data_IF_318289754129
#
_entry.id   IF_318289754129
#
_cell.length_a   1.000
_cell.length_b   1.000
_cell.length_c   1.000
_cell.angle_alpha   90.00
_cell.angle_beta   90.00
_cell.angle_gamma   90.00
#
_symmetry.space_group_name_H-M   'P 1'
#
loop_
_entity.id
_entity.type
_entity.pdbx_description
1 polymer ?
#
# COMPACT_ATOMS: atom_id res chain seq x y z
N UNK A 1 -7.59 2.74 1.81
CA UNK A 1 -5.99 1.98 1.24
C UNK A 1 -4.78 2.62 0.36
N UNK A 2 -5.43 3.41 -0.42
CA UNK A 2 -4.61 3.82 -1.16
C UNK A 2 -3.32 5.51 -0.30
N UNK A 3 -3.29 5.74 1.00
CA UNK A 3 -3.01 6.52 2.08
C UNK A 3 -1.69 6.78 1.52
N UNK A 4 -0.46 6.13 1.25
CA UNK A 4 0.58 6.36 1.57
C UNK A 4 0.96 7.15 0.12
N UNK A 5 0.74 6.57 -1.53
CA UNK A 5 0.54 7.37 -2.16
C UNK A 5 -0.35 8.79 -2.70
N UNK A 6 -1.15 8.64 -2.22
CA UNK A 6 -2.13 10.45 -2.12
C UNK A 6 -0.99 10.93 -1.23
N UNK A 7 -0.87 10.53 0.52
CA UNK A 7 0.05 11.56 1.33
C UNK A 7 1.33 11.45 0.15
N UNK A 8 2.13 11.22 -0.26
CA UNK A 8 3.68 11.29 -1.43
C UNK A 8 2.94 12.24 -2.15
N UNK A 9 2.02 12.15 -2.98
CA UNK A 9 1.62 13.28 -4.33
C UNK A 9 1.61 14.58 -3.29
N UNK A 10 0.86 14.78 -2.08
CA UNK A 10 0.31 15.96 -1.21
C UNK A 10 1.62 16.80 -0.65
N UNK A 11 2.79 15.82 -0.42
CA UNK A 11 3.88 16.63 0.12
C UNK A 11 4.59 16.84 -0.87
N UNK A 12 4.59 16.05 -1.68
CA UNK A 12 5.61 16.82 -3.59
C UNK A 12 4.97 18.24 -3.80
N UNK A 13 3.37 18.20 -3.66
CA UNK A 13 2.91 19.54 -4.00
C UNK A 13 2.90 20.73 -2.91
N UNK A 14 2.83 20.37 -1.80
CA UNK A 14 3.91 21.32 -0.49
C UNK A 14 4.79 21.21 -0.85
N UNK A 15 5.84 20.82 -0.86
CA UNK A 15 7.39 21.14 -1.05
C UNK A 15 8.07 22.39 -2.03
N UNK A 16 7.12 21.77 -3.55
CA UNK A 16 7.42 22.40 -4.30
C UNK A 16 6.28 24.17 -4.14
N UNK A 17 5.59 24.37 -3.47
CA UNK A 17 4.98 25.70 -2.79
C UNK A 17 3.68 25.91 -4.10
N UNK A 18 3.01 25.07 -4.41
CA UNK A 18 1.78 25.18 -5.02
C UNK A 18 0.40 24.97 -4.24
N UNK A 19 0.16 25.64 -3.22
CA UNK A 19 -0.64 25.53 -2.20
C UNK A 19 -1.80 26.01 -2.70
N UNK A 20 -2.28 26.15 -4.18
CA UNK A 20 -3.23 27.02 -4.44
C UNK A 20 -3.84 25.74 -4.99
N UNK A 21 -3.10 25.21 -5.87
CA UNK A 21 -3.32 23.60 -6.70
C UNK A 21 -3.68 22.64 -5.91
N UNK A 22 -2.91 22.41 -4.47
CA UNK A 22 -3.53 21.54 -2.96
C UNK A 22 -5.00 21.81 -2.68
N UNK A 23 -5.08 23.22 -2.59
CA UNK A 23 -6.41 23.41 -1.58
C UNK A 23 -7.72 23.29 -2.83
N UNK A 24 -7.49 23.38 -4.22
CA UNK A 24 -8.29 23.31 -5.60
C UNK A 24 -8.22 21.77 -5.30
N UNK A 25 -7.79 20.61 -5.54
CA UNK A 25 -7.97 19.27 -5.41
C UNK A 25 -8.65 18.56 -4.05
N UNK A 26 -8.55 19.28 -3.08
CA UNK A 26 -9.08 18.73 -2.04
C UNK A 26 -10.37 19.52 -1.80
N UNK A 27 -10.54 20.29 -2.19
CA UNK A 27 -12.21 21.41 -2.44
C UNK A 27 -12.62 20.42 -3.58
N UNK A 28 -12.21 19.95 -4.61
CA UNK A 28 -12.78 19.24 -5.10
C UNK A 28 -13.14 17.42 -5.03
N UNK A 29 -12.47 17.21 -4.52
CA UNK A 29 -12.63 15.62 -3.40
C UNK A 29 -13.32 15.74 -2.59
N UNK A 30 -13.58 16.85 -1.27
CA UNK A 30 -14.43 16.91 -0.69
C UNK A 30 -15.80 16.87 -1.19
N UNK A 31 -16.01 18.04 -2.33
CA UNK A 31 -17.02 17.93 -3.17
C UNK A 31 -17.60 16.26 -3.50
N UNK A 32 -16.61 15.29 -3.99
CA UNK A 32 -17.12 14.30 -4.52
C UNK A 32 -17.40 13.26 -3.84
N UNK A 33 -16.39 13.46 -2.39
CA UNK A 33 -17.18 12.36 -1.01
C UNK A 33 -18.84 12.73 -0.25
N UNK A 34 -18.76 14.13 -0.47
CA UNK A 34 -20.03 14.71 -0.17
C UNK A 34 -21.62 14.22 -0.43
N UNK A 35 -20.71 14.50 -2.17
CA UNK A 35 -21.82 13.64 -3.13
C UNK A 35 -22.00 12.12 -3.05
N UNK A 36 -21.07 11.05 -2.83
CA UNK A 36 -20.78 9.72 -3.25
C UNK A 36 -22.08 9.73 -1.85
N UNK A 37 -21.13 10.51 -0.53
CA UNK A 37 -22.04 9.96 0.74
C UNK A 37 -23.39 9.89 0.49
N UNK A 38 -24.23 11.24 0.19
CA UNK A 38 -25.60 11.46 -0.10
C UNK A 38 -26.41 10.41 -0.74
N UNK A 39 -25.50 9.67 -1.72
CA UNK A 39 -26.19 8.56 -2.29
C UNK A 39 -26.17 7.46 -1.55
N UNK A 40 -24.74 7.49 -1.46
CA UNK A 40 -24.22 6.10 -0.44
C UNK A 40 -25.31 5.76 0.74
N UNK A 41 -25.53 7.12 1.22
CA UNK A 41 -26.98 6.96 2.46
C UNK A 41 -28.18 6.37 2.44
N UNK A 42 -28.60 6.77 1.05
CA UNK A 42 -30.02 5.68 0.56
C UNK A 42 -29.99 4.36 0.24
N UNK A 43 -28.80 3.70 0.46
CA UNK A 43 -28.36 2.68 0.65
C UNK A 43 -27.97 1.61 1.42
N UNK A 44 -28.34 2.21 3.12
CA UNK A 44 -27.50 2.01 3.86
C UNK A 44 -26.31 1.76 4.11
N UNK A 45 -25.59 0.92 5.43
CA UNK A 45 -24.31 0.53 4.86
C UNK A 45 -23.48 0.29 4.04
N UNK A 46 -23.91 -0.58 3.34
CA UNK A 46 -23.69 -1.40 2.35
C UNK A 46 -22.97 -0.12 1.18
N UNK A 47 -24.14 0.88 1.48
CA UNK A 47 -24.01 1.65 0.01
C UNK A 47 -22.62 2.90 0.47
N UNK A 48 -22.86 3.24 1.91
CA UNK A 48 -21.62 3.97 2.45
C UNK A 48 -20.16 3.46 1.92
N UNK A 49 -19.97 1.80 2.67
CA UNK A 49 -19.11 1.27 2.21
C UNK A 49 -18.19 1.09 0.64
N UNK A 50 -19.67 1.07 -0.17
CA UNK A 50 -19.22 1.19 -1.61
C UNK A 50 -18.83 2.78 -1.89
N UNK A 51 -19.67 3.47 -1.23
CA UNK A 51 -18.74 4.90 -1.65
C UNK A 51 -17.68 5.46 -1.30
N UNK A 52 -16.99 4.79 -0.37
CA UNK A 52 -15.38 4.56 -0.06
C UNK A 52 -14.65 4.26 -0.80
N UNK A 53 -15.26 2.84 -1.49
CA UNK A 53 -14.37 2.59 -2.73
C UNK A 53 -14.21 3.24 -3.94
N UNK A 54 -15.29 3.92 -4.09
CA UNK A 54 -16.02 4.92 -5.18
C UNK A 54 -14.87 6.31 -5.20
N UNK A 55 -14.86 6.94 -4.13
CA UNK A 55 -14.19 8.36 -3.27
C UNK A 55 -12.61 7.72 -3.73
N UNK A 56 -12.30 6.39 -3.23
CA UNK A 56 -10.44 6.41 -3.61
C UNK A 56 -10.25 6.26 -4.42
N UNK A 57 -11.13 5.62 -5.77
CA UNK A 57 -10.81 5.35 -6.92
C UNK A 57 -10.63 7.01 -7.75
N UNK A 58 -11.92 7.86 -7.24
CA UNK A 58 -11.90 8.96 -7.86
C UNK A 58 -10.60 9.63 -7.53
N UNK A 59 -10.41 10.00 -6.41
CA UNK A 59 -9.51 10.61 -5.93
C UNK A 59 -8.07 10.38 -6.23
N UNK A 60 -7.94 8.40 -6.42
CA UNK A 60 -6.42 8.37 -7.33
C UNK A 60 -6.33 9.05 -8.32
N UNK A 61 -7.73 8.81 -9.64
CA UNK A 61 -7.72 9.72 -10.27
C UNK A 61 -7.34 10.84 -10.89
N UNK A 62 -8.36 12.00 -9.69
CA UNK A 62 -7.99 13.36 -9.79
C UNK A 62 -6.60 13.72 -9.20
N UNK A 63 -6.14 12.75 -8.44
CA UNK A 63 -4.89 13.19 -7.77
C UNK A 63 -3.50 12.58 -9.13
N UNK A 64 -4.10 12.17 -10.10
CA UNK A 64 -3.00 11.65 -10.85
C UNK A 64 -3.00 12.50 -12.10
N UNK A 65 -4.43 12.80 -12.39
CA UNK A 65 -4.65 13.57 -13.72
C UNK A 65 -3.60 15.55 -13.24
N UNK A 66 -3.59 15.54 -12.26
CA UNK A 66 -2.95 16.76 -11.68
C UNK A 66 -1.44 17.07 -11.15
N UNK A 67 -1.09 15.21 -10.77
CA UNK A 67 0.08 15.30 -10.45
C UNK A 67 0.84 15.29 -11.68
N UNK A 68 0.67 13.91 -12.76
CA UNK A 68 1.35 13.68 -13.66
C UNK A 68 2.13 14.83 -14.89
N UNK A 69 1.61 16.06 -14.43
CA UNK A 69 2.20 17.34 -14.84
C UNK A 69 3.84 17.73 -14.30
N UNK A 70 3.77 17.28 -12.86
CA UNK A 70 5.11 17.97 -11.93
C UNK A 70 6.28 17.03 -11.92
N UNK A 71 5.83 15.57 -11.35
CA UNK A 71 6.45 14.43 -11.05
C UNK A 71 7.42 13.87 -12.49
N UNK A 72 8.57 13.28 -12.60
CA UNK A 72 9.04 12.39 -13.93
C UNK A 72 8.78 11.18 -13.29
N UNK A 73 7.61 10.52 -13.08
CA UNK A 73 7.05 9.28 -12.70
C UNK A 73 5.67 9.28 -13.33
N UNK A 74 5.92 8.77 -14.09
CA UNK A 74 4.40 8.66 -15.32
C UNK A 74 3.06 7.55 -14.70
N UNK A 75 2.16 8.24 -14.40
CA UNK A 75 0.95 7.66 -13.84
C UNK A 75 0.41 6.06 -14.18
N UNK A 76 1.18 5.58 -15.45
CA UNK A 76 1.37 4.27 -15.98
C UNK A 76 2.31 4.00 -15.32
N UNK A 77 3.21 4.16 -14.82
CA UNK A 77 4.56 3.34 -14.11
C UNK A 77 3.44 3.12 -12.55
N UNK A 78 3.13 4.06 -11.78
CA UNK A 78 2.35 3.92 -10.47
C UNK A 78 0.94 2.93 -11.09
N UNK A 79 0.30 2.88 -12.37
CA UNK A 79 -1.13 1.91 -12.14
C UNK A 79 -0.39 0.67 -12.42
N UNK A 80 0.76 0.84 -13.11
CA UNK A 80 1.24 -0.69 -13.26
C UNK A 80 1.83 -1.24 -12.02
N UNK A 81 2.48 -0.69 -11.07
CA UNK A 81 3.25 -0.86 -9.49
C UNK A 81 1.60 -1.71 -9.07
N UNK A 82 0.59 -0.89 -8.72
CA UNK A 82 -0.43 -1.35 -8.42
C UNK A 82 -0.90 -2.44 -8.77
N UNK A 83 -1.58 -2.65 -10.10
CA UNK A 83 -1.62 -3.52 -10.66
C UNK A 83 -1.24 -5.02 -10.60
N UNK A 84 0.38 -4.51 -10.66
CA UNK A 84 1.16 -6.11 -10.24
C UNK A 84 1.10 -6.09 -8.86
N UNK A 85 0.86 -5.19 -7.91
CA UNK A 85 0.54 -5.79 -6.65
C UNK A 85 -1.09 -6.34 -6.21
N UNK A 86 -2.14 -5.77 -7.06
CA UNK A 86 -3.02 -6.17 -6.93
C UNK A 86 -3.33 -7.93 -7.44
N UNK A 87 -2.56 -8.06 -8.76
CA UNK A 87 -2.30 -9.65 -8.64
C UNK A 87 -1.56 -10.41 -8.02
N UNK A 88 -0.67 -10.45 -7.43
CA UNK A 88 -0.16 -10.64 -6.18
C UNK A 88 -1.07 -10.85 -5.25
N UNK A 89 -2.30 -9.83 -4.37
CA UNK A 89 -3.13 -10.20 -3.58
C UNK A 89 -4.13 -10.94 -3.97
N UNK A 90 -4.43 -11.29 -5.38
CA UNK A 90 -6.05 -12.26 -6.16
C UNK A 90 -5.07 -13.20 -6.14
N UNK A 91 -4.09 -13.72 -6.31
CA UNK A 91 -3.34 -14.98 -6.34
C UNK A 91 -3.00 -15.60 -4.84
N UNK A 92 -3.18 -14.62 -4.11
CA UNK A 92 -2.60 -15.10 -2.52
C UNK A 92 -4.23 -15.19 -1.92
N UNK A 93 -5.19 -14.68 -2.50
CA UNK A 93 -6.52 -14.50 -1.99
C UNK A 93 -7.31 -15.93 -2.14
N UNK A 94 -6.82 -16.38 -3.69
CA UNK A 94 -6.82 -17.53 -4.27
C UNK A 94 -6.46 -18.84 -3.68
N UNK A 95 -5.36 -19.03 -3.20
CA UNK A 95 -5.25 -19.86 -2.77
C UNK A 95 -5.51 -20.21 -1.19
N UNK A 96 -5.91 -19.07 -0.41
CA UNK A 96 -6.06 -19.27 0.82
C UNK A 96 -7.29 -19.58 1.05
N UNK A 97 -8.39 -19.42 0.18
CA UNK A 97 -9.48 -19.85 -0.56
C UNK A 97 -9.97 -21.04 -0.68
N UNK A 98 -8.83 -21.63 -1.35
CA UNK A 98 -8.67 -22.68 -1.43
C UNK A 98 -8.55 -24.09 -0.80
N UNK A 99 -7.29 -23.06 -0.16
CA UNK A 99 -7.17 -24.07 1.38
C UNK A 99 -8.14 -24.38 2.20
N UNK A 100 -8.72 -22.93 2.62
CA UNK A 100 -10.14 -22.79 2.96
C UNK A 100 -11.38 -23.97 3.32
N UNK A 101 -11.32 -24.13 1.38
CA UNK A 101 -12.86 -25.01 1.04
C UNK A 101 -11.93 -26.71 1.51
N UNK A 102 -10.41 -26.85 1.31
CA UNK A 102 -10.16 -28.06 1.48
C UNK A 102 -10.36 -28.47 2.87
N UNK A 103 -10.45 -27.87 3.72
CA UNK A 103 -10.15 -28.19 5.20
C UNK A 103 -11.71 -27.99 6.11
N UNK A 104 -13.25 -27.52 4.97
CA UNK A 104 -14.08 -27.01 5.64
C UNK A 104 -14.58 -27.93 6.48
N UNK A 105 -14.12 -29.40 6.84
CA UNK A 105 -14.51 -30.62 7.70
C UNK A 105 -13.84 -30.28 9.03
N UNK A 106 -12.82 -29.37 9.06
CA UNK A 106 -11.84 -28.74 10.33
C UNK A 106 -12.65 -28.21 11.21
N UNK A 107 -11.76 -28.29 12.40
CA UNK A 107 -12.23 -27.10 13.73
C UNK A 107 -11.78 -25.81 12.59
N UNK A 108 -12.81 -24.64 12.94
CA UNK A 108 -12.17 -23.11 12.72
C UNK A 108 -11.10 -22.82 13.15
N UNK A 109 -10.39 -23.26 14.26
CA UNK A 109 -9.05 -22.59 14.34
C UNK A 109 -7.88 -22.99 13.71
N UNK A 110 -8.33 -24.14 13.35
CA UNK A 110 -7.18 -25.15 12.32
C UNK A 110 -7.18 -24.38 11.03
N UNK A 111 -7.80 -24.31 10.71
CA UNK A 111 -8.37 -23.43 8.88
C UNK A 111 -7.81 -21.91 9.16
N UNK A 112 -7.76 -21.49 10.23
CA UNK A 112 -7.18 -19.83 10.19
C UNK A 112 -5.81 -19.99 10.24
N UNK A 113 -5.14 -20.72 11.21
CA UNK A 113 -4.19 -21.01 11.76
C UNK A 113 -3.48 -21.48 10.24
N UNK A 114 -3.79 -22.42 9.89
CA UNK A 114 -3.47 -23.08 8.30
C UNK A 114 -3.35 -22.23 7.18
N UNK A 115 -4.17 -21.85 7.04
CA UNK A 115 -4.33 -20.70 5.90
C UNK A 115 -3.90 -19.46 6.04
N UNK A 116 -3.49 -18.79 7.31
CA UNK A 116 -3.06 -17.91 7.47
C UNK A 116 -1.16 -18.06 7.49
N UNK A 117 -0.67 -19.42 7.81
CA UNK A 117 0.84 -19.78 7.80
C UNK A 117 0.97 -20.10 5.98
N UNK A 118 0.28 -20.45 5.52
CA UNK A 118 0.57 -21.28 4.20
C UNK A 118 0.31 -19.19 3.23
N UNK A 119 -0.70 -18.85 3.91
CA UNK A 119 -0.92 -17.11 2.91
C UNK A 119 0.73 -16.83 3.76
N UNK A 120 1.82 -16.56 4.69
CA UNK A 120 2.60 -16.09 5.07
C UNK A 120 3.50 -16.02 4.44
N UNK A 121 3.73 -17.84 4.18
CA UNK A 121 4.74 -18.25 3.31
C UNK A 121 4.94 -18.36 2.39
N UNK A 122 3.48 -18.39 1.23
CA UNK A 122 3.01 -18.08 0.09
C UNK A 122 3.68 -16.29 -0.52
N UNK A 123 3.51 -15.40 0.22
CA UNK A 123 3.57 -14.35 0.15
C UNK A 123 5.74 -14.12 0.19
N UNK A 124 6.01 -14.62 1.16
CA UNK A 124 7.29 -14.32 1.22
C UNK A 124 8.31 -15.32 0.01
N UNK A 125 7.53 -16.58 -0.21
CA UNK A 125 7.88 -17.31 -1.62
C UNK A 125 8.04 -16.48 -2.85
N UNK A 126 6.51 -15.52 -2.89
CA UNK A 126 6.28 -15.05 -3.74
C UNK A 126 7.39 -13.41 -4.14
N UNK A 127 7.65 -12.74 -3.23
CA UNK A 127 8.64 -12.04 -3.13
C UNK A 127 9.49 -12.24 -3.23
N UNK A 128 10.52 -13.77 -3.03
CA UNK A 128 11.59 -13.98 -3.40
C UNK A 128 12.29 -14.38 -4.63
N UNK A 129 11.21 -15.23 -5.39
CA UNK A 129 10.89 -15.68 -6.64
C UNK A 129 10.75 -14.39 -7.61
N UNK A 130 9.93 -13.44 -7.04
CA UNK A 130 9.75 -11.75 -7.93
C UNK A 130 11.38 -11.16 -8.17
N UNK A 131 12.15 -11.44 -7.49
CA UNK A 131 13.49 -10.66 -7.31
C UNK A 131 12.94 -8.89 -6.62
N UNK A 132 11.96 -8.89 -5.51
CA UNK A 132 11.64 -7.55 -5.31
C UNK A 132 12.83 -6.47 -4.99
N UNK A 133 12.93 -5.33 -5.67
CA UNK A 133 13.97 -4.82 -5.06
C UNK A 133 13.80 -4.07 -3.63
N UNK A 134 12.48 -4.12 -3.37
CA UNK A 134 12.09 -3.72 -1.95
C UNK A 134 12.50 -4.58 -1.14
N UNK A 135 12.77 -5.88 -1.28
CA UNK A 135 12.99 -7.43 -0.08
C UNK A 135 14.44 -6.94 -0.18
N UNK A 136 15.11 -6.90 -1.24
CA UNK A 136 16.81 -6.32 -1.11
C UNK A 136 16.92 -5.46 -0.28
N UNK A 137 16.36 -4.05 -0.86
CA UNK A 137 16.51 -3.22 -0.17
C UNK A 137 16.12 -3.04 1.51
N UNK A 138 15.30 -3.63 1.57
CA UNK A 138 14.99 -3.78 3.37
C UNK A 138 16.08 -5.00 4.01
N UNK A 139 16.58 -5.84 3.11
CA UNK A 139 17.68 -6.50 3.77
C UNK A 139 19.45 -5.64 3.57
N UNK A 140 19.39 -5.13 3.21
CA UNK A 140 20.12 -4.02 2.46
C UNK A 140 20.05 -2.88 3.70
N UNK A 141 19.04 -2.25 3.88
CA UNK A 141 18.79 -1.20 5.36
C UNK A 141 19.59 -2.23 6.70
N UNK A 142 18.83 -3.47 6.71
CA UNK A 142 18.88 -4.55 8.18
C UNK A 142 20.43 -4.47 8.25
N UNK A 143 21.12 -4.81 7.00
CA UNK A 143 22.32 -5.75 6.99
C UNK A 143 23.04 -4.03 7.48
N UNK A 144 23.19 -3.15 6.71
CA UNK A 144 23.53 -1.38 7.06
C UNK A 144 23.63 -0.87 8.94
N UNK A 145 22.13 -1.19 8.92
CA UNK A 145 22.49 -0.77 10.73
C UNK A 145 23.11 -1.98 11.31
N UNK A 146 23.11 -2.84 11.04
CA UNK A 146 23.92 -3.76 12.13
C UNK A 146 25.76 -3.49 11.74
N UNK A 147 26.14 -3.43 11.01
CA UNK A 147 27.08 -2.89 10.38
C UNK A 147 27.19 -1.36 11.29
N UNK A 148 26.53 -0.62 10.96
CA UNK A 148 26.86 0.71 11.84
C UNK A 148 26.77 1.00 13.26
N UNK A 149 26.12 -0.08 13.76
CA UNK A 149 26.19 -0.47 15.34
C UNK A 149 27.24 -1.02 15.99
N UNK A 150 27.32 -1.91 15.22
CA UNK A 150 28.97 -3.25 14.80
C UNK A 150 29.92 -1.69 15.28
N UNK A 151 29.99 -1.19 14.50
CA UNK A 151 31.46 0.15 14.18
C UNK A 151 31.44 0.99 15.39
N UNK A 152 30.27 1.44 16.16
CA UNK A 152 30.09 2.61 16.56
C UNK A 152 30.86 1.96 18.08
N UNK A 153 30.70 0.33 18.05
CA UNK A 153 30.95 -0.45 19.33
C UNK A 153 32.39 -0.30 19.69
N UNK A 154 32.84 -0.85 18.58
CA UNK A 154 34.63 -0.95 18.42
C UNK A 154 35.00 0.77 18.35
N UNK A 155 34.88 1.80 17.86
CA UNK A 155 35.37 3.17 18.14
C UNK A 155 35.11 3.71 19.43
N UNK A 156 34.14 3.44 20.32
CA UNK A 156 34.10 3.82 21.56
C UNK A 156 34.61 2.90 22.79
N UNK A 157 35.64 1.50 22.41
CA UNK A 157 36.57 1.14 22.82
C UNK A 157 37.69 1.06 22.78
N UNK A 158 37.99 1.60 21.61
CA UNK A 158 39.26 2.16 21.25
C UNK A 158 39.90 3.62 22.04
N UNK A 159 38.81 4.38 21.73
CA UNK A 159 39.21 5.51 22.93
C UNK A 159 39.10 5.97 24.31
N UNK A 160 38.73 4.50 24.75
CA UNK A 160 39.29 4.35 26.43
C UNK A 160 40.34 3.72 26.99
N UNK A 161 41.36 2.85 26.09
CA UNK A 161 42.52 2.91 26.07
C UNK A 161 43.91 4.09 25.62
#
# INVERSE_FOLDING_TARGET
>A
MFYPVHAFNINVLKVYGRSDLFLKLELIKKAIITISILIGFQFGIYGLVWSSVFTSLMGLMVNTHYSSRMIQYTTMQQLGDITLTMIKAGLMAGLMWGITMLLQNNSQLWQLVLAGTVGVVFYLLLNYALRSPQLFFALDLIKKKINDSCNQTISSSSRSL
#
